data_IF_086275844191
#
_entry.id   IF_086275844191
#
_cell.length_a   1.000
_cell.length_b   1.000
_cell.length_c   1.000
_cell.angle_alpha   90.00
_cell.angle_beta   90.00
_cell.angle_gamma   90.00
#
_symmetry.space_group_name_H-M   'P 1'
#
loop_
_entity.id
_entity.type
_entity.pdbx_description
1 polymer ?
#
# COMPACT_ATOMS: atom_id res chain seq x y z
N UNK A 1 9.86 5.07 -1.18
CA UNK A 1 10.63 4.54 -0.43
C UNK A 1 10.34 3.25 -0.47
N UNK A 2 9.13 2.71 -0.85
CA UNK A 2 9.12 1.08 -1.12
C UNK A 2 10.06 0.68 -2.50
N UNK A 3 10.42 1.24 -3.43
CA UNK A 3 11.17 0.58 -4.13
C UNK A 3 12.46 0.77 -4.48
N UNK A 4 13.05 1.56 -3.42
CA UNK A 4 14.54 1.74 -3.23
C UNK A 4 15.23 0.24 -2.96
N UNK A 5 14.89 -0.43 -1.69
CA UNK A 5 15.46 -1.62 -1.23
C UNK A 5 14.82 -2.62 -1.92
N UNK A 6 14.28 -3.01 -2.67
CA UNK A 6 13.38 -3.90 -3.67
C UNK A 6 14.83 -3.70 -4.78
N UNK A 7 14.46 -2.85 -5.67
CA UNK A 7 15.92 -2.17 -6.43
C UNK A 7 17.32 -2.62 -6.36
N UNK A 8 17.66 -2.34 -4.60
CA UNK A 8 18.86 -2.39 -4.24
C UNK A 8 19.72 -3.65 -4.52
N UNK A 9 18.33 -4.63 -3.97
CA UNK A 9 18.76 -6.02 -3.59
C UNK A 9 18.22 -7.14 -5.32
N UNK A 10 17.49 -6.78 -6.42
CA UNK A 10 16.84 -7.73 -7.15
C UNK A 10 17.70 -6.81 -8.41
N UNK A 11 18.12 -5.79 -8.96
CA UNK A 11 18.28 -5.01 -9.50
C UNK A 11 19.54 -4.08 -9.82
N UNK A 12 19.79 -3.42 -8.73
CA UNK A 12 21.01 -2.72 -8.75
C UNK A 12 22.54 -3.44 -8.92
N UNK A 13 23.89 -2.84 -9.43
CA UNK A 13 24.96 -3.71 -9.66
C UNK A 13 25.83 -3.50 -7.72
N UNK A 14 26.65 -4.26 -7.85
CA UNK A 14 27.41 -4.05 -6.76
C UNK A 14 27.67 -2.51 -6.14
N UNK A 15 28.00 -1.85 -7.04
CA UNK A 15 28.59 -0.29 -7.03
C UNK A 15 27.53 0.26 -6.63
N UNK A 16 25.95 -0.07 -7.31
CA UNK A 16 24.84 1.07 -6.96
C UNK A 16 24.28 1.06 -5.56
N UNK A 17 24.29 -0.71 -4.71
CA UNK A 17 23.42 -0.76 -3.87
C UNK A 17 23.63 -0.32 -2.65
N UNK A 18 24.80 0.41 -2.49
CA UNK A 18 25.19 1.12 -1.20
C UNK A 18 24.57 2.85 -1.25
N UNK A 19 24.17 3.12 -2.86
CA UNK A 19 23.98 4.36 -2.68
C UNK A 19 22.52 4.32 -2.67
N UNK A 20 21.80 3.38 -3.55
CA UNK A 20 20.14 3.61 -3.09
C UNK A 20 19.88 3.35 -1.75
N UNK A 21 20.83 2.15 -1.30
CA UNK A 21 20.44 2.50 0.22
C UNK A 21 20.40 3.53 1.36
N UNK A 22 21.65 4.25 0.78
CA UNK A 22 21.72 5.64 1.36
C UNK A 22 21.25 6.04 0.74
N UNK A 23 20.32 6.77 0.31
CA UNK A 23 19.34 7.70 -0.18
C UNK A 23 17.92 7.23 -0.16
N UNK A 24 17.45 5.84 0.33
CA UNK A 24 16.54 5.99 1.67
C UNK A 24 16.77 6.11 2.96
N UNK A 25 17.76 5.83 3.11
CA UNK A 25 18.50 6.24 4.80
C UNK A 25 18.16 7.84 4.87
N UNK A 26 19.15 8.40 4.35
CA UNK A 26 19.15 10.07 3.91
C UNK A 26 17.28 10.32 4.01
N UNK A 27 16.41 9.75 3.32
CA UNK A 27 14.89 9.96 3.45
C UNK A 27 14.49 10.16 4.87
N UNK A 28 14.58 8.87 5.39
CA UNK A 28 14.50 8.67 6.65
C UNK A 28 15.13 9.81 8.11
N UNK A 29 16.22 9.39 7.88
CA UNK A 29 16.69 10.65 8.88
C UNK A 29 16.13 12.18 8.63
N UNK A 30 16.14 12.77 7.25
CA UNK A 30 15.80 14.11 6.70
C UNK A 30 14.00 14.24 7.95
N UNK A 31 13.13 12.92 7.96
CA UNK A 31 12.17 12.49 8.05
C UNK A 31 12.01 12.72 9.81
N UNK A 32 12.95 11.90 10.26
CA UNK A 32 13.37 12.05 11.68
C UNK A 32 13.87 13.37 12.19
N UNK A 33 14.82 14.27 11.56
CA UNK A 33 15.26 15.71 12.28
C UNK A 33 14.65 16.37 11.68
N UNK A 34 13.77 16.52 11.18
CA UNK A 34 13.18 17.39 11.18
C UNK A 34 11.18 16.87 11.78
N UNK A 35 11.34 16.55 12.97
CA UNK A 35 10.23 15.92 13.88
C UNK A 35 9.38 15.06 13.20
N UNK A 36 9.92 13.97 12.40
CA UNK A 36 8.97 13.64 11.34
C UNK A 36 7.92 14.24 10.55
N UNK A 37 8.27 15.23 9.89
CA UNK A 37 8.05 16.04 8.57
C UNK A 37 8.98 15.56 8.00
N UNK A 38 8.40 15.80 6.39
CA UNK A 38 9.31 15.88 5.05
C UNK A 38 8.95 17.41 4.66
N UNK A 39 10.20 18.18 4.81
CA UNK A 39 10.53 19.64 4.22
C UNK A 39 10.80 19.23 2.58
N UNK A 40 9.92 20.13 2.07
CA UNK A 40 10.55 20.92 0.52
C UNK A 40 11.87 21.12 0.56
N UNK A 41 12.17 22.06 -0.53
CA UNK A 41 13.20 22.48 -0.70
C UNK A 41 13.67 23.62 0.25
N UNK A 42 12.13 24.52 0.44
CA UNK A 42 11.80 25.86 0.87
C UNK A 42 11.85 25.63 2.71
N UNK A 43 12.12 24.38 3.28
CA UNK A 43 12.06 23.74 4.41
C UNK A 43 10.72 23.85 5.11
N UNK A 44 9.68 23.97 4.37
CA UNK A 44 8.25 24.01 4.64
C UNK A 44 8.01 22.19 4.60
N UNK A 45 6.93 21.67 5.49
CA UNK A 45 6.26 20.52 5.43
C UNK A 45 5.85 20.07 4.11
N UNK A 46 6.00 19.60 3.09
CA UNK A 46 5.10 18.92 2.37
C UNK A 46 3.55 18.68 2.60
N UNK A 47 2.72 18.66 1.95
CA UNK A 47 1.63 18.71 2.31
C UNK A 47 1.00 17.77 2.66
N UNK A 48 1.67 16.33 2.69
CA UNK A 48 1.67 14.96 2.84
C UNK A 48 2.60 14.59 3.51
N UNK A 49 3.40 14.94 3.84
CA UNK A 49 4.93 14.29 4.51
C UNK A 49 4.46 14.40 6.27
N UNK A 50 3.68 14.33 7.00
CA UNK A 50 3.15 14.72 8.09
C UNK A 50 3.14 13.13 8.88
N UNK A 51 4.07 12.68 9.58
CA UNK A 51 4.13 12.08 10.27
C UNK A 51 4.31 11.77 12.03
N UNK A 52 4.35 13.22 12.26
CA UNK A 52 4.51 13.68 13.61
C UNK A 52 3.12 13.47 14.59
N UNK A 53 3.57 13.08 16.24
CA UNK A 53 2.48 12.65 17.19
C UNK A 53 1.00 13.74 16.88
N UNK A 54 1.94 15.28 16.89
CA UNK A 54 0.53 16.47 16.61
C UNK A 54 -0.39 15.82 15.46
N UNK A 55 0.02 15.69 14.17
CA UNK A 55 -0.09 15.64 13.02
C UNK A 55 -1.26 14.33 12.68
N UNK A 56 -0.88 13.17 13.71
CA UNK A 56 -1.20 11.75 13.59
C UNK A 56 -2.11 11.86 14.61
N UNK A 57 -2.45 12.47 15.85
CA UNK A 57 -3.55 12.08 17.06
C UNK A 57 -4.25 13.04 17.44
N UNK A 58 -3.69 14.26 17.05
CA UNK A 58 -4.36 15.03 17.52
C UNK A 58 -4.79 16.44 16.00
N UNK A 59 -4.31 16.05 15.53
CA UNK A 59 -4.89 17.06 13.94
C UNK A 59 -6.00 16.66 13.46
N UNK A 60 -7.80 16.89 13.57
CA UNK A 60 -8.31 16.59 13.44
C UNK A 60 -8.43 16.65 11.35
N UNK A 61 -8.12 17.80 11.07
CA UNK A 61 -8.45 17.57 9.63
C UNK A 61 -7.07 16.58 8.92
N UNK A 62 -6.26 15.56 9.65
CA UNK A 62 -5.62 14.37 9.40
C UNK A 62 -6.25 13.29 9.61
N UNK A 63 -7.13 13.24 10.37
CA UNK A 63 -7.87 12.03 11.30
C UNK A 63 -7.92 10.63 10.33
N UNK A 64 -8.35 11.00 8.70
CA UNK A 64 -8.84 10.15 7.80
C UNK A 64 -6.75 9.27 7.40
N UNK A 65 -5.84 10.02 7.70
CA UNK A 65 -4.64 9.09 7.67
C UNK A 65 -4.15 8.53 8.51
N UNK A 66 -4.24 8.42 10.03
CA UNK A 66 -3.82 8.63 10.66
C UNK A 66 -3.35 6.99 11.19
N UNK A 67 -4.00 6.28 11.00
CA UNK A 67 -3.76 4.81 10.35
C UNK A 67 -2.74 4.48 9.44
N UNK A 68 -2.85 5.19 7.98
CA UNK A 68 -1.76 5.14 7.15
C UNK A 68 -0.16 5.91 7.30
N UNK A 69 -0.42 6.70 8.16
CA UNK A 69 0.81 7.77 8.14
C UNK A 69 1.93 6.80 9.58
N UNK A 70 0.68 6.41 10.55
CA UNK A 70 1.58 5.05 11.45
C UNK A 70 2.37 4.20 11.01
N UNK A 71 1.32 3.42 10.04
CA UNK A 71 1.91 2.42 9.24
C UNK A 71 3.22 2.49 8.58
N UNK A 72 3.63 3.87 7.75
CA UNK A 72 4.69 3.85 6.53
C UNK A 72 5.58 4.58 7.65
N UNK A 73 5.45 4.86 8.59
CA UNK A 73 7.02 5.89 9.59
C UNK A 73 7.34 4.31 10.26
N UNK A 74 6.76 3.90 10.85
CA UNK A 74 6.79 2.25 11.58
C UNK A 74 7.50 1.30 10.46
N UNK A 75 7.05 1.30 9.06
CA UNK A 75 7.82 0.35 8.31
C UNK A 75 9.10 0.59 8.00
N UNK A 76 9.07 2.41 7.85
CA UNK A 76 10.17 2.91 7.28
C UNK A 76 11.38 3.29 8.19
N UNK A 77 11.55 3.23 9.43
CA UNK A 77 12.18 3.16 10.70
C UNK A 77 13.01 1.29 10.73
N UNK A 78 11.78 0.61 10.48
CA UNK A 78 12.03 -0.90 11.00
C UNK A 78 12.93 -1.65 9.22
N UNK A 79 12.50 -1.00 8.29
CA UNK A 79 13.11 -1.16 7.53
C UNK A 79 14.88 -0.36 7.26
N UNK A 80 14.99 0.96 7.48
CA UNK A 80 16.01 1.30 8.05
C UNK A 80 17.15 0.57 8.44
N UNK A 81 16.72 0.03 9.77
CA UNK A 81 17.64 -0.72 10.83
C UNK A 81 17.77 -2.05 10.45
N UNK A 82 17.11 -3.01 9.44
CA UNK A 82 17.43 -4.07 8.56
C UNK A 82 18.51 -4.14 7.48
N UNK A 83 18.15 -2.73 6.49
CA UNK A 83 18.97 -2.23 6.10
C UNK A 83 20.26 -1.85 6.43
N UNK A 84 20.56 -1.08 7.45
CA UNK A 84 21.65 -0.87 8.28
C UNK A 84 22.81 -1.85 8.32
N UNK A 85 22.21 -3.19 8.73
CA UNK A 85 22.22 -4.25 9.61
C UNK A 85 22.80 -5.31 8.00
N UNK A 86 22.15 -5.25 7.32
CA UNK A 86 22.46 -6.45 5.92
C UNK A 86 23.44 -5.81 5.09
N UNK A 87 23.48 -4.13 5.37
CA UNK A 87 24.62 -3.90 4.00
C UNK A 87 25.91 -2.99 5.03
N UNK A 88 25.78 -3.30 6.18
CA UNK A 88 26.39 -2.67 6.91
C UNK A 88 27.13 -1.00 7.21
N UNK A 89 25.68 -0.42 6.53
CA UNK A 89 25.53 1.17 6.38
C UNK A 89 25.85 1.86 7.71
N UNK A 90 26.87 2.67 7.81
CA UNK A 90 26.44 3.86 9.16
C UNK A 90 24.87 4.25 9.53
N UNK A 91 24.60 3.67 10.29
CA UNK A 91 23.11 4.53 11.41
C UNK A 91 23.57 6.20 11.51
N UNK A 92 22.86 7.20 11.23
CA UNK A 92 22.80 8.60 11.38
C UNK A 92 21.98 8.42 12.91
N UNK A 93 20.89 8.04 12.50
CA UNK A 93 20.12 7.76 13.96
C UNK A 93 19.63 6.28 14.36
N UNK A 94 19.25 6.74 15.69
CA UNK A 94 18.85 5.61 16.54
C UNK A 94 16.98 4.60 16.17
N UNK A 95 17.44 3.90 15.00
CA UNK A 95 15.69 3.72 14.36
C UNK A 95 14.91 3.19 14.99
N UNK A 96 15.33 2.44 15.87
CA UNK A 96 14.77 1.66 17.15
C UNK A 96 13.99 2.04 18.69
N UNK A 97 15.06 3.33 18.55
CA UNK A 97 15.02 4.21 19.77
C UNK A 97 13.63 5.14 19.30
N UNK A 98 13.65 5.72 17.97
CA UNK A 98 12.70 6.18 17.46
C UNK A 98 11.18 5.56 16.92
N UNK A 99 11.49 4.19 16.48
CA UNK A 99 10.16 3.28 16.85
C UNK A 99 9.56 3.09 17.84
N UNK A 100 10.35 2.93 18.92
CA UNK A 100 9.84 2.49 20.33
C UNK A 100 8.62 3.68 20.78
N UNK A 101 9.66 5.14 20.26
CA UNK A 101 9.01 6.47 20.92
C UNK A 101 7.64 6.02 20.37
N UNK A 102 7.72 6.55 19.32
CA UNK A 102 6.36 6.35 18.18
C UNK A 102 5.29 5.45 18.51
N UNK A 103 5.79 4.20 18.56
CA UNK A 103 5.20 3.00 18.87
C UNK A 103 4.56 2.55 20.25
N UNK A 104 5.30 2.84 20.81
CA UNK A 104 4.88 2.55 22.46
C UNK A 104 4.54 3.84 23.35
N UNK A 105 5.33 5.03 22.97
CA UNK A 105 5.04 6.15 23.58
C UNK A 105 3.67 7.11 23.12
N UNK A 106 3.77 7.25 21.67
CA UNK A 106 2.85 7.83 21.50
C UNK A 106 1.40 7.74 19.99
N UNK A 107 0.92 6.57 20.89
CA UNK A 107 -0.14 5.48 20.48
C UNK A 107 -0.50 4.46 19.03
N UNK A 108 1.21 5.06 17.99
CA UNK A 108 1.08 4.14 17.09
C UNK A 108 1.38 2.54 16.63
N UNK A 109 0.70 1.95 17.81
CA UNK A 109 0.47 0.81 17.95
C UNK A 109 -1.08 0.00 17.73
N UNK A 110 -1.62 1.48 18.30
CA UNK A 110 -2.92 1.38 18.68
C UNK A 110 -3.53 2.01 16.83
N UNK A 111 -2.96 2.50 16.41
CA UNK A 111 -3.16 3.24 14.82
C UNK A 111 -3.50 2.18 14.18
N UNK A 112 -2.58 1.08 14.67
CA UNK A 112 -2.03 -0.23 13.35
C UNK A 112 -3.48 -0.98 13.68
N UNK A 113 -4.33 -0.62 14.40
CA UNK A 113 -5.23 -1.58 14.56
C UNK A 113 -6.62 -0.95 13.53
N UNK A 114 -6.38 0.68 12.99
CA UNK A 114 -7.08 1.01 12.41
C UNK A 114 -6.81 1.28 10.58
N UNK A 115 -5.98 0.91 10.35
CA UNK A 115 -5.44 1.50 9.54
C UNK A 115 -6.52 1.90 8.24
N UNK A 116 -7.30 0.93 7.20
CA UNK A 116 -8.31 0.83 7.04
C UNK A 116 -9.56 1.49 7.81
N UNK A 117 -10.02 2.95 7.02
CA UNK A 117 -11.12 3.32 7.64
C UNK A 117 -12.48 2.57 6.63
N UNK A 118 -13.59 2.19 7.66
CA UNK A 118 -14.49 1.44 7.25
C UNK A 118 -15.49 2.01 6.57
N UNK A 119 -15.79 3.51 6.90
CA UNK A 119 -17.38 4.42 6.33
C UNK A 119 -16.42 4.31 4.93
N UNK A 120 -17.82 4.43 3.91
CA UNK A 120 -17.58 4.86 2.50
C UNK A 120 -17.66 6.13 1.98
N UNK A 121 -17.93 7.09 3.18
CA UNK A 121 -17.44 8.12 2.75
C UNK A 121 -15.64 8.40 3.43
N UNK A 122 -15.04 7.72 3.56
CA UNK A 122 -13.79 7.56 3.66
C UNK A 122 -12.99 6.56 3.17
N UNK A 123 -13.60 6.31 1.85
CA UNK A 123 -12.74 5.34 1.24
C UNK A 123 -12.28 6.02 -0.13
N UNK A 124 -10.72 5.81 0.20
CA UNK A 124 -9.85 6.54 -0.47
C UNK A 124 -8.55 5.20 -1.09
N UNK A 125 -8.95 4.82 -2.31
CA UNK A 125 -7.97 3.97 -2.98
C UNK A 125 -6.54 4.33 -2.95
N UNK A 126 -6.19 5.47 -3.42
CA UNK A 126 -4.91 6.16 -3.10
C UNK A 126 -3.90 5.71 -1.72
N UNK A 127 -4.92 6.00 -0.67
CA UNK A 127 -4.39 5.26 0.70
C UNK A 127 -4.37 3.60 0.41
N UNK A 128 -5.45 3.23 -0.23
CA UNK A 128 -5.23 1.84 -0.17
C UNK A 128 -3.47 1.57 -0.68
N UNK A 129 -3.21 2.21 -1.65
CA UNK A 129 -1.89 1.86 -2.50
C UNK A 129 -1.13 2.40 -1.67
N UNK A 130 -1.00 3.08 -1.42
CA UNK A 130 0.27 3.47 -0.01
C UNK A 130 0.36 2.80 1.14
N UNK A 131 -1.06 1.79 1.67
CA UNK A 131 -0.75 0.97 3.10
C UNK A 131 -0.29 -0.39 2.60
N UNK A 132 -0.70 -0.96 1.61
CA UNK A 132 -0.08 -2.08 0.54
C UNK A 132 1.52 -2.10 0.22
N UNK A 133 1.98 -1.32 -0.15
CA UNK A 133 3.32 -0.50 -0.58
C UNK A 133 3.90 -0.67 0.82
N UNK A 134 3.77 0.01 1.56
CA UNK A 134 4.04 -0.02 3.20
C UNK A 134 4.22 -1.55 3.51
N UNK A 135 3.19 -2.27 3.80
CA UNK A 135 2.97 -4.23 4.08
C UNK A 135 4.15 -4.30 2.89
N UNK A 136 4.25 -4.14 1.99
CA UNK A 136 4.61 -5.34 0.91
C UNK A 136 6.59 -4.53 1.39
N UNK A 137 6.43 -3.47 1.76
CA UNK A 137 7.90 -3.28 2.20
C UNK A 137 8.42 -3.65 3.38
N UNK A 138 7.41 -3.60 4.34
CA UNK A 138 7.37 -4.45 5.92
C UNK A 138 8.09 -5.46 5.32
N UNK A 139 7.24 -6.65 4.34
CA UNK A 139 7.15 -7.70 4.35
C UNK A 139 9.01 -8.01 4.15
N UNK A 140 9.23 -7.46 2.81
CA UNK A 140 10.69 -7.53 1.99
C UNK A 140 11.53 -7.32 2.67
N UNK A 141 11.49 -6.40 4.08
CA UNK A 141 12.73 -6.12 4.73
C UNK A 141 12.72 -6.71 5.87
N UNK A 142 11.59 -6.72 6.68
CA UNK A 142 11.33 -7.25 8.19
C UNK A 142 11.42 -8.72 7.99
N UNK A 143 9.90 -9.29 7.79
CA UNK A 143 9.58 -10.42 7.27
C UNK A 143 10.77 -11.59 6.57
N UNK A 144 11.38 -11.36 5.56
CA UNK A 144 12.16 -12.02 5.02
C UNK A 144 13.56 -11.69 5.51
N UNK A 145 13.87 -10.73 6.39
CA UNK A 145 15.15 -10.82 6.76
C UNK A 145 15.32 -10.58 8.02
N UNK A 146 14.21 -11.76 8.82
CA UNK A 146 13.54 -11.52 10.67
C UNK A 146 14.58 -11.63 11.31
N UNK A 147 15.85 -12.07 11.15
CA UNK A 147 17.01 -12.37 11.90
C UNK A 147 18.36 -10.91 12.10
N UNK A 148 17.63 -10.33 11.22
CA UNK A 148 18.16 -9.10 11.28
C UNK A 148 17.52 -7.88 11.83
N UNK A 149 15.87 -8.15 11.82
CA UNK A 149 14.89 -7.41 12.77
C UNK A 149 15.61 -7.42 13.82
N UNK A 150 14.96 -6.01 14.86
CA UNK A 150 14.56 -6.26 16.70
C UNK A 150 13.60 -6.52 16.58
N UNK A 151 12.46 -6.23 15.71
CA UNK A 151 11.29 -6.20 16.16
C UNK A 151 10.93 -7.48 16.99
N UNK A 152 9.97 -8.19 17.97
CA UNK A 152 9.83 -9.53 18.81
C UNK A 152 8.25 -9.87 17.88
N UNK A 153 8.25 -11.11 18.21
CA UNK A 153 7.37 -11.64 17.67
C UNK A 153 5.66 -11.09 17.84
N UNK A 154 5.37 -10.44 18.95
CA UNK A 154 3.93 -9.58 19.41
C UNK A 154 3.97 -8.39 18.37
N UNK A 155 4.83 -7.61 18.22
CA UNK A 155 4.99 -6.54 16.98
C UNK A 155 4.95 -6.73 15.63
N UNK A 156 5.33 -8.10 15.09
CA UNK A 156 5.52 -8.58 14.11
C UNK A 156 3.93 -9.39 14.15
N UNK A 157 3.22 -9.78 14.79
CA UNK A 157 2.07 -9.58 14.86
C UNK A 157 0.96 -8.64 14.48
N UNK A 158 1.19 -7.90 15.37
CA UNK A 158 0.63 -6.44 15.26
C UNK A 158 -0.15 -6.35 13.81
N UNK A 159 1.70 -5.65 13.11
CA UNK A 159 1.85 -5.53 11.17
C UNK A 159 0.63 -6.81 10.75
N UNK A 160 1.07 -7.95 10.82
CA UNK A 160 0.09 -8.77 10.42
C UNK A 160 -1.21 -9.17 10.08
N UNK A 161 -1.61 -8.41 11.61
CA UNK A 161 -3.30 -8.33 12.25
C UNK A 161 -3.91 -7.55 11.63
N UNK A 162 -3.18 -5.88 11.55
CA UNK A 162 -2.67 -4.70 10.73
C UNK A 162 -3.48 -5.00 9.23
N UNK A 163 -2.55 -5.87 8.77
CA UNK A 163 -2.59 -6.30 7.05
C UNK A 163 -3.80 -7.07 7.01
N UNK A 164 -4.41 -8.20 7.84
CA UNK A 164 -5.44 -8.82 7.80
C UNK A 164 -6.75 -8.62 7.61
N UNK A 165 -6.66 -7.26 8.68
CA UNK A 165 -8.07 -6.82 8.82
C UNK A 165 -8.09 -5.76 7.18
N UNK A 166 -7.15 -4.71 7.06
CA UNK A 166 -6.97 -4.36 5.76
C UNK A 166 -7.90 -4.92 4.81
N UNK A 167 -7.28 -6.22 4.69
CA UNK A 167 -6.94 -6.54 3.40
C UNK A 167 -8.75 -7.61 2.97
N UNK A 168 -9.17 -7.73 4.34
CA UNK A 168 -10.93 -7.97 4.82
C UNK A 168 -11.64 -7.20 4.50
N UNK A 169 -11.24 -5.97 4.46
CA UNK A 169 -12.28 -4.40 3.43
C UNK A 169 -11.68 -4.46 2.23
N UNK A 170 -10.95 -4.66 1.91
CA UNK A 170 -10.16 -4.03 0.60
C UNK A 170 -10.42 -5.26 0.08
N UNK A 171 -10.54 -6.47 -0.42
CA UNK A 171 -10.38 -7.49 -1.06
C UNK A 171 -11.37 -7.30 -1.78
N UNK A 172 -12.95 -6.69 -1.95
CA UNK A 172 -13.99 -6.78 -2.61
C UNK A 172 -13.11 -5.71 -3.78
N UNK A 173 -12.54 -4.99 -3.49
CA UNK A 173 -12.21 -4.08 -4.99
C UNK A 173 -11.07 -5.52 -5.93
N UNK A 174 -11.12 -6.38 -5.73
CA UNK A 174 -10.40 -6.95 -6.72
C UNK A 174 -9.52 -6.90 -7.14
N UNK A 175 -8.22 -6.01 -6.18
CA UNK A 175 -7.10 -5.60 -7.02
C UNK A 175 -6.08 -5.77 -6.53
N UNK A 176 -4.92 -6.89 -7.82
CA UNK A 176 -3.83 -7.84 -7.82
C UNK A 176 -2.81 -7.43 -6.94
N UNK A 177 -2.31 -6.34 -6.63
CA UNK A 177 -1.44 -5.70 -6.07
C UNK A 177 -1.50 -6.01 -4.44
N UNK A 178 -2.68 -5.54 -4.39
CA UNK A 178 -3.02 -5.88 -2.38
C UNK A 178 -3.18 -7.23 -2.69
N UNK A 179 -3.73 -8.13 -3.19
CA UNK A 179 -3.88 -9.44 -3.32
C UNK A 179 -2.48 -10.42 -3.36
N UNK A 180 -1.42 -9.73 -3.96
CA UNK A 180 -0.43 -10.34 -3.99
C UNK A 180 0.70 -10.11 -2.63
N UNK A 181 0.24 -8.71 -1.88
CA UNK A 181 1.00 -8.79 -0.98
C UNK A 181 0.33 -9.58 0.23
N UNK A 182 -0.84 -9.40 0.06
CA UNK A 182 -1.67 -9.78 0.95
C UNK A 182 -1.24 -11.58 1.47
N UNK A 183 -1.08 -12.76 0.14
CA UNK A 183 -0.27 -14.01 -0.04
C UNK A 183 0.86 -13.36 0.24
N UNK A 184 1.47 -12.64 0.16
CA UNK A 184 3.00 -12.82 0.18
C UNK A 184 3.82 -12.81 2.17
N UNK A 185 2.40 -12.35 2.45
CA UNK A 185 2.85 -11.32 4.28
C UNK A 185 1.96 -12.97 4.81
N UNK A 186 0.18 -13.15 4.57
CA UNK A 186 0.06 -13.96 5.41
C UNK A 186 -0.30 -15.08 5.03
N UNK A 187 0.24 -15.76 3.70
CA UNK A 187 0.15 -17.13 3.18
C UNK A 187 -0.26 -18.24 3.78
N UNK A 188 0.73 -18.16 4.82
CA UNK A 188 0.96 -19.43 5.83
C UNK A 188 0.08 -19.13 6.90
N UNK A 189 -0.67 -18.23 7.38
CA UNK A 189 -2.06 -17.80 8.14
C UNK A 189 -3.36 -17.70 7.63
N UNK A 190 -3.59 -17.50 6.36
CA UNK A 190 -4.54 -17.85 5.50
C UNK A 190 -4.75 -19.01 5.63
N UNK A 191 -6.53 -19.12 6.13
CA UNK A 191 -7.04 -20.46 5.81
C UNK A 191 -6.90 -21.06 4.24
N UNK A 192 -6.93 -22.37 3.88
CA UNK A 192 -6.54 -22.32 2.04
C UNK A 192 -8.06 -22.18 1.65
N UNK A 193 -9.36 -21.64 1.91
CA UNK A 193 -10.14 -20.74 1.46
C UNK A 193 -10.30 -19.57 1.36
N UNK A 194 -9.19 -18.71 2.24
CA UNK A 194 -9.18 -17.52 2.41
C UNK A 194 -7.52 -17.33 1.07
N UNK A 195 -7.01 -18.58 0.77
CA UNK A 195 -5.64 -18.51 0.29
C UNK A 195 -6.21 -18.46 -1.53
N UNK A 196 -7.49 -19.77 -1.44
CA UNK A 196 -7.61 -19.21 -2.66
C UNK A 196 -8.26 -18.65 -2.98
N UNK A 197 -9.04 -17.57 -2.36
CA UNK A 197 -9.76 -17.07 -2.76
C UNK A 197 -9.08 -15.40 -3.35
N UNK A 198 -7.85 -15.51 -2.56
CA UNK A 198 -7.17 -14.47 -2.64
C UNK A 198 -6.71 -14.39 -3.72
N UNK A 199 -5.85 -15.71 -4.24
CA UNK A 199 -5.12 -16.41 -5.41
C UNK A 199 -5.85 -15.74 -6.30
N UNK A 200 -7.42 -16.40 -6.53
CA UNK A 200 -8.13 -16.01 -7.43
C UNK A 200 -8.71 -14.73 -7.76
N UNK A 201 -8.33 -13.59 -6.68
CA UNK A 201 -8.18 -12.32 -7.23
C UNK A 201 -6.80 -11.63 -7.82
N UNK A 202 -5.61 -12.09 -8.03
CA UNK A 202 -4.42 -11.97 -8.14
C UNK A 202 -4.72 -12.38 -9.62
N UNK A 203 -5.14 -13.65 -9.78
CA UNK A 203 -4.95 -14.42 -11.63
C UNK A 203 -6.38 -13.34 -12.02
N UNK A 204 -7.12 -13.09 -11.39
CA UNK A 204 -8.50 -12.10 -12.70
C UNK A 204 -8.17 -11.14 -12.88
N UNK A 205 -7.67 -10.60 -12.13
CA UNK A 205 -7.22 -9.11 -12.44
C UNK A 205 -6.40 -8.87 -13.49
N UNK A 206 -5.12 -9.63 -13.02
CA UNK A 206 -3.75 -10.15 -13.95
C UNK A 206 -4.51 -10.35 -15.19
N UNK A 207 -5.20 -11.42 -15.46
CA UNK A 207 -5.70 -12.02 -16.76
C UNK A 207 -6.55 -11.15 -17.69
N UNK A 208 -7.44 -10.37 -16.86
CA UNK A 208 -8.44 -9.39 -17.25
C UNK A 208 -7.92 -8.04 -17.05
N UNK A 209 -6.87 -7.73 -17.23
CA UNK A 209 -6.11 -6.60 -17.32
C UNK A 209 -5.79 -6.10 -18.68
N UNK A 210 -6.52 -4.87 -19.29
CA UNK A 210 -6.40 -4.72 -20.48
C UNK A 210 -5.15 -4.58 -21.29
N UNK A 211 -5.23 -4.77 -22.51
CA UNK A 211 -3.82 -4.45 -23.72
C UNK A 211 -3.64 -3.37 -23.70
N UNK A 212 -4.58 -2.53 -23.83
CA UNK A 212 -4.59 -0.87 -24.24
C UNK A 212 -4.74 -0.60 -22.90
N UNK A 213 -3.64 0.65 -23.03
CA UNK A 213 -2.99 1.09 -21.88
C UNK A 213 -3.85 2.81 -21.60
N UNK A 214 -4.69 2.72 -22.93
CA UNK A 214 -5.60 4.01 -22.80
C UNK A 214 -6.78 4.34 -21.93
N UNK A 215 -6.88 5.52 -21.54
CA UNK A 215 -8.25 5.22 -20.55
C UNK A 215 -9.93 5.42 -21.28
N UNK A 216 -10.02 4.72 -22.23
CA UNK A 216 -10.79 4.73 -23.49
C UNK A 216 -12.58 5.02 -22.29
N UNK A 217 -13.38 5.57 -23.15
CA UNK A 217 -14.75 5.50 -22.78
C UNK A 217 -15.31 4.37 -22.70
N UNK A 218 -15.80 4.14 -21.45
CA UNK A 218 -16.95 3.32 -21.70
C UNK A 218 -18.21 3.53 -20.81
N UNK A 219 -19.20 2.58 -21.13
CA UNK A 219 -20.34 3.13 -20.11
C UNK A 219 -21.11 1.39 -19.85
N UNK A 220 -21.30 1.43 -18.34
CA UNK A 220 -21.29 0.49 -17.61
C UNK A 220 -22.95 0.89 -16.51
N UNK A 221 -23.33 1.33 -17.23
CA UNK A 221 -24.55 2.08 -16.45
C UNK A 221 -25.90 0.96 -15.83
N UNK A 222 -25.92 1.14 -14.22
CA UNK A 222 -26.98 0.13 -14.37
C UNK A 222 -28.22 0.52 -14.84
N UNK A 223 -28.66 -0.49 -15.60
CA UNK A 223 -30.25 -0.42 -15.46
C UNK A 223 -30.39 -0.19 -17.31
N UNK A 224 -29.13 0.37 -17.92
CA UNK A 224 -29.36 0.78 -19.12
C UNK A 224 -28.41 0.34 -20.01
N UNK A 225 -26.96 -0.26 -19.88
CA UNK A 225 -25.84 -1.11 -20.93
C UNK A 225 -25.73 -2.33 -19.97
N UNK A 226 -25.88 -2.55 -18.40
CA UNK A 226 -25.48 -3.25 -17.41
C UNK A 226 -26.97 -3.68 -16.83
N UNK A 227 -27.64 -4.74 -17.00
CA UNK A 227 -29.27 -5.65 -16.13
C UNK A 227 -28.70 -6.09 -14.74
N UNK A 228 -27.30 -6.70 -14.77
CA UNK A 228 -26.23 -7.00 -13.25
C UNK A 228 -25.90 -6.13 -12.23
N UNK A 229 -25.99 -5.54 -12.65
CA UNK A 229 -25.83 -3.84 -12.17
C UNK A 229 -26.48 -3.14 -10.94
N UNK A 230 -25.95 -2.61 -9.65
CA UNK A 230 -26.72 -2.00 -9.17
C UNK A 230 -26.42 -0.66 -8.79
N UNK A 231 -26.28 0.39 -8.65
CA UNK A 231 -26.18 1.33 -7.99
C UNK A 231 -25.69 1.66 -6.04
N UNK A 232 -24.15 1.20 -5.76
CA UNK A 232 -24.26 1.75 -4.18
C UNK A 232 -25.15 2.88 -3.64
N UNK A 233 -25.93 2.46 -2.75
CA UNK A 233 -26.76 3.45 -2.34
C UNK A 233 -26.16 4.25 -1.25
N UNK A 234 -25.27 3.71 -0.52
CA UNK A 234 -24.29 4.76 0.04
C UNK A 234 -23.28 5.94 -0.30
N UNK A 235 -23.39 6.68 0.63
CA UNK A 235 -22.68 8.09 0.27
C UNK A 235 -21.06 7.62 -0.02
N UNK A 236 -20.31 8.17 -0.86
CA UNK A 236 -19.11 8.75 -1.30
C UNK A 236 -18.32 9.44 -0.50
N UNK A 237 -16.72 9.51 -0.43
CA UNK A 237 -16.14 10.19 -0.16
C UNK A 237 -16.46 11.47 -0.71
N UNK A 238 -16.99 12.10 -1.90
CA UNK A 238 -17.07 13.39 -2.10
C UNK A 238 -18.93 14.00 -1.61
N UNK A 239 -19.51 12.97 -1.14
CA UNK A 239 -20.88 13.04 -0.64
C UNK A 239 -21.82 13.04 -1.32
N UNK A 240 -21.56 12.55 -2.60
CA UNK A 240 -22.41 11.80 -3.75
C UNK A 240 -23.31 10.21 -3.25
N UNK A 241 -23.87 10.00 -3.80
CA UNK A 241 -25.35 9.09 -3.74
C UNK A 241 -25.48 8.41 -5.35
N UNK A 242 -25.27 7.10 -5.41
CA UNK A 242 -25.44 6.59 -6.40
C UNK A 242 -24.00 6.96 -7.65
N UNK A 243 -22.94 7.12 -7.19
CA UNK A 243 -21.84 7.25 -7.99
C UNK A 243 -21.01 5.90 -8.86
N UNK A 244 -21.45 5.15 -7.60
CA UNK A 244 -20.67 3.85 -7.66
C UNK A 244 -21.57 2.70 -8.27
N UNK A 245 -21.41 1.84 -8.27
CA UNK A 245 -21.41 0.37 -8.60
C UNK A 245 -21.48 -0.48 -7.21
N UNK A 246 -21.95 -1.25 -6.98
CA UNK A 246 -22.23 -2.49 -5.77
C UNK A 246 -21.31 -3.17 -5.98
N UNK A 247 -20.78 -3.63 -7.52
CA UNK A 247 -19.23 -4.62 -7.37
C UNK A 247 -18.37 -4.14 -8.59
N UNK A 248 -17.15 -4.40 -8.51
CA UNK A 248 -16.17 -3.98 -9.57
C UNK A 248 -16.29 -3.87 -10.86
N UNK A 249 -16.27 -3.39 -11.76
CA UNK A 249 -16.43 -3.19 -13.20
C UNK A 249 -15.54 -4.23 -13.45
N UNK A 250 -15.53 -5.12 -14.49
CA UNK A 250 -14.57 -6.01 -14.99
C UNK A 250 -13.38 -5.30 -15.70
N UNK A 251 -12.31 -5.10 -15.50
CA UNK A 251 -11.24 -4.65 -16.09
C UNK A 251 -11.01 -4.57 -17.46
N UNK A 252 -10.89 -5.87 -17.81
CA UNK A 252 -11.57 -5.94 -19.90
C UNK A 252 -12.66 -5.36 -20.15
N UNK A 253 -13.81 -4.55 -19.27
CA UNK A 253 -14.73 -4.11 -19.61
C UNK A 253 -14.61 -2.75 -19.57
N UNK A 254 -13.87 -1.76 -18.81
CA UNK A 254 -13.68 -0.67 -18.29
C UNK A 254 -12.19 -0.17 -18.99
N UNK A 255 -12.34 1.44 -18.61
CA UNK A 255 -10.89 2.05 -18.79
C UNK A 255 -9.79 1.26 -18.22
N UNK A 256 -8.49 1.38 -19.02
CA UNK A 256 -7.19 1.37 -17.87
C UNK A 256 -7.48 1.86 -16.91
N UNK A 257 -7.43 1.10 -15.44
CA UNK A 257 -7.20 1.96 -13.93
C UNK A 257 -5.77 1.68 -13.06
N UNK A 258 -5.38 2.82 -12.68
CA UNK A 258 -4.31 2.67 -12.20
C UNK A 258 -4.66 1.55 -10.54
N UNK A 259 -3.76 0.90 -9.74
CA UNK A 259 -3.80 0.57 -8.57
C UNK A 259 -5.05 1.25 -7.72
N UNK A 260 -4.77 2.76 -7.41
CA UNK A 260 -5.45 3.89 -6.45
C UNK A 260 -6.94 4.49 -7.51
N UNK A 261 -6.99 3.69 -8.59
CA UNK A 261 -8.39 3.91 -9.09
C UNK A 261 -9.30 3.42 -8.78
N UNK A 262 -10.36 4.09 -8.87
CA UNK A 262 -12.02 3.33 -8.14
C UNK A 262 -12.43 2.67 -9.26
N UNK A 263 -12.46 0.99 -8.86
CA UNK A 263 -13.25 -0.15 -9.57
C UNK A 263 -14.64 0.26 -9.75
N UNK A 264 -15.04 0.97 -8.70
CA UNK A 264 -16.49 0.81 -8.68
C UNK A 264 -17.27 1.75 -9.70
N UNK A 265 -16.16 2.84 -10.54
CA UNK A 265 -17.11 4.00 -11.59
C UNK A 265 -17.43 3.09 -12.87
N UNK A 266 -18.72 3.16 -13.26
CA UNK A 266 -19.26 2.75 -14.28
C UNK A 266 -19.71 3.82 -15.79
N UNK A 267 -18.91 5.04 -15.67
CA UNK A 267 -18.19 5.82 -16.72
C UNK A 267 -16.90 5.65 -17.14
N UNK A 268 -16.36 5.53 -18.21
CA UNK A 268 -15.12 6.37 -18.44
C UNK A 268 -15.00 7.82 -18.50
N UNK A 269 -13.93 8.63 -19.28
CA UNK A 269 -13.29 9.52 -19.04
C UNK A 269 -12.92 9.95 -20.80
N UNK A 270 -12.98 9.09 -21.55
CA UNK A 270 -13.23 9.34 -23.26
C UNK A 270 -11.93 9.21 -23.90
N UNK A 271 -10.81 8.68 -23.38
CA UNK A 271 -9.93 7.89 -24.17
C UNK A 271 -8.71 9.04 -24.30
N UNK A 272 -8.67 10.23 -23.16
CA UNK A 272 -7.62 11.09 -23.70
C UNK A 272 -6.29 10.99 -22.78
N UNK A 273 -6.08 10.11 -22.14
CA UNK A 273 -4.82 9.14 -21.53
C UNK A 273 -4.53 8.25 -21.63
N UNK A 274 -3.28 7.94 -21.52
CA UNK A 274 -2.56 6.68 -21.47
C UNK A 274 -1.59 6.50 -20.35
N UNK A 275 -1.48 5.79 -19.82
CA UNK A 275 -1.03 5.04 -18.20
C UNK A 275 0.45 3.94 -18.67
N UNK A 276 1.22 4.14 -18.20
CA UNK A 276 2.29 3.07 -18.08
C UNK A 276 1.88 1.34 -17.69
N UNK A 277 2.40 0.68 -18.80
CA UNK A 277 2.41 -0.84 -18.56
C UNK A 277 2.67 -1.45 -17.21
N UNK A 278 3.52 -0.96 -16.60
CA UNK A 278 4.09 -1.25 -14.82
C UNK A 278 2.70 -1.73 -14.00
N UNK A 279 1.52 -0.99 -14.22
CA UNK A 279 0.30 -1.68 -14.03
C UNK A 279 0.50 -3.67 -13.80
N UNK A 280 0.76 -4.14 -14.85
CA UNK A 280 0.47 -5.38 -14.67
C UNK A 280 2.38 -6.13 -13.73
N UNK A 281 3.12 -5.84 -14.20
CA UNK A 281 4.44 -5.80 -13.91
C UNK A 281 4.73 -5.90 -12.44
N UNK A 282 4.17 -5.11 -11.85
CA UNK A 282 4.37 -5.42 -10.11
C UNK A 282 3.39 -6.53 -9.50
N UNK A 283 2.42 -6.85 -9.77
CA UNK A 283 1.62 -7.63 -9.17
C UNK A 283 1.71 -9.02 -9.71
N UNK A 284 2.29 -9.41 -11.25
CA UNK A 284 3.06 -10.26 -11.84
C UNK A 284 4.27 -10.68 -11.22
N UNK A 285 5.46 -9.97 -11.02
CA UNK A 285 6.65 -10.16 -11.04
C UNK A 285 7.04 -10.61 -9.45
N UNK A 286 6.05 -9.36 -8.67
CA UNK A 286 5.60 -10.29 -7.08
C UNK A 286 5.02 -11.92 -6.74
N UNK A 287 4.32 -11.67 -7.29
CA UNK A 287 3.54 -13.00 -7.21
C UNK A 287 4.30 -14.17 -7.94
N UNK A 288 5.43 -13.43 -9.05
CA UNK A 288 6.34 -14.47 -9.63
C UNK A 288 7.62 -14.99 -8.14
N UNK A 289 8.42 -13.78 -8.03
CA UNK A 289 9.25 -14.05 -7.24
C UNK A 289 8.91 -14.94 -5.80
N UNK A 290 8.03 -14.27 -5.37
CA UNK A 290 6.79 -15.23 -3.92
C UNK A 290 6.35 -16.82 -4.37
N UNK A 291 6.38 -17.14 -5.55
CA UNK A 291 6.10 -18.61 -5.94
C UNK A 291 4.92 -18.58 -5.65
N UNK A 292 4.08 -17.51 -5.73
CA UNK A 292 2.66 -17.73 -5.78
C UNK A 292 2.11 -18.23 -6.86
N UNK A 293 2.68 -18.01 -7.82
CA UNK A 293 2.46 -18.44 -9.21
C UNK A 293 3.58 -19.25 -10.00
N UNK A 294 3.01 -20.43 -10.47
CA UNK A 294 4.42 -21.46 -10.73
C UNK A 294 4.08 -20.71 -12.39
N UNK A 295 5.72 -21.65 -13.01
CA UNK A 295 6.15 -21.36 -14.32
C UNK A 295 4.93 -22.41 -15.35
#
# INVERSE_FOLDING_TARGET
>A
MFVDPIYAELVASEGEKESVIQLFLDIIDRIVENGYTMPDYDGIPTKWGHWDPYSVNQDMDRYSERGLNSLQILTYLSAAEVLVKKYGMTAKNDYMAHFDYLYNGENYKRNLGNVKLQATSEDNYSDDEQQFLAYYLFYFTVLRDSHLSSLDDETIAVFKDSLYKTWKHVSYSENSVMAGVALAMLGDELSEADKDFTKKILVKDLVRMPISQVTWDFDATPGTTRKDMYLDPNIDRWGDVGSHVTLPIPKDEQAYLQWNADPFMFTGSGGNREYPGTLYLLPYWLARYQNILST
#
